data_IF_327799422820
#
_entry.id   IF_327799422820
#
_cell.length_a   1.000
_cell.length_b   1.000
_cell.length_c   1.000
_cell.angle_alpha   90.00
_cell.angle_beta   90.00
_cell.angle_gamma   90.00
#
_symmetry.space_group_name_H-M   'P 1'
#
loop_
_entity.id
_entity.type
_entity.pdbx_description
1 polymer ?
#
# COMPACT_ATOMS: atom_id res chain seq x y z
N UNK A 1 7.87 -7.19 28.99
CA UNK A 1 7.24 -6.87 27.88
C UNK A 1 7.91 -6.54 26.33
N UNK A 2 7.15 -6.97 25.61
CA UNK A 2 7.55 -7.25 24.17
C UNK A 2 7.45 -5.56 23.55
N UNK A 3 8.30 -4.72 23.27
CA UNK A 3 8.33 -4.08 22.22
C UNK A 3 7.51 -4.27 20.81
N UNK A 4 7.16 -3.00 20.39
CA UNK A 4 6.64 -2.89 18.68
C UNK A 4 7.15 -3.51 17.76
N UNK A 5 9.11 -3.34 18.00
CA UNK A 5 10.14 -3.73 17.64
C UNK A 5 10.50 -5.17 17.90
N UNK A 6 10.22 -5.73 18.87
CA UNK A 6 10.64 -7.21 19.00
C UNK A 6 9.37 -7.78 18.28
N UNK A 7 8.28 -7.82 18.67
CA UNK A 7 6.74 -8.10 18.22
C UNK A 7 7.36 -8.54 16.49
N UNK A 8 7.79 -7.47 15.71
CA UNK A 8 7.80 -7.31 14.52
C UNK A 8 8.60 -8.60 14.35
N UNK A 9 10.22 -8.30 14.29
CA UNK A 9 11.15 -9.35 14.14
C UNK A 9 10.56 -10.17 14.92
N UNK A 10 9.77 -10.62 15.98
CA UNK A 10 9.08 -12.11 16.73
C UNK A 10 8.55 -12.73 15.56
N UNK A 11 7.51 -12.03 15.13
CA UNK A 11 6.41 -12.30 13.47
C UNK A 11 6.75 -12.15 12.63
N UNK A 12 7.73 -11.45 12.07
CA UNK A 12 8.65 -12.30 10.82
C UNK A 12 9.62 -13.12 11.15
N UNK A 13 9.92 -13.92 12.30
CA UNK A 13 10.39 -14.80 12.08
C UNK A 13 9.79 -16.20 12.42
N UNK A 14 8.42 -15.62 12.47
CA UNK A 14 7.61 -16.98 12.80
C UNK A 14 6.90 -17.08 11.22
N UNK A 15 6.82 -16.28 10.50
CA UNK A 15 6.27 -16.15 9.30
C UNK A 15 7.87 -16.86 8.12
N UNK A 16 8.58 -16.70 8.11
CA UNK A 16 10.22 -17.45 8.11
C UNK A 16 10.04 -18.66 8.24
N UNK A 17 9.81 -19.22 9.57
CA UNK A 17 10.08 -21.08 10.13
C UNK A 17 8.28 -21.33 9.45
N UNK A 18 6.95 -21.03 8.65
CA UNK A 18 6.20 -21.23 8.18
C UNK A 18 6.53 -21.55 6.76
N UNK A 19 7.44 -20.75 6.12
CA UNK A 19 7.44 -20.63 4.69
C UNK A 19 6.66 -19.71 4.04
N UNK A 20 5.55 -19.12 5.11
CA UNK A 20 5.25 -17.86 4.27
C UNK A 20 6.23 -16.51 4.05
N UNK A 21 5.89 -16.25 2.30
CA UNK A 21 6.50 -15.50 1.84
C UNK A 21 5.64 -14.25 2.37
N UNK A 22 6.46 -13.16 2.72
CA UNK A 22 6.39 -11.80 2.49
C UNK A 22 7.03 -10.48 2.77
N UNK A 23 6.71 -9.52 2.85
CA UNK A 23 7.91 -8.18 2.51
C UNK A 23 7.11 -7.20 3.69
N UNK A 24 7.97 -6.60 4.54
CA UNK A 24 7.50 -5.71 5.57
C UNK A 24 7.47 -4.33 4.94
N UNK A 25 6.98 -3.42 5.22
CA UNK A 25 6.46 -2.61 3.60
C UNK A 25 6.24 -0.85 4.91
N UNK A 26 5.86 0.00 4.06
CA UNK A 26 5.06 1.32 4.62
C UNK A 26 5.89 1.91 5.58
N UNK A 27 5.06 2.34 6.80
CA UNK A 27 5.50 2.41 7.91
C UNK A 27 6.99 2.28 8.44
N UNK A 28 6.81 0.79 8.45
CA UNK A 28 8.14 0.12 9.21
C UNK A 28 9.18 0.37 8.21
N UNK A 29 9.10 -0.33 7.21
CA UNK A 29 10.10 -0.08 6.15
C UNK A 29 10.81 1.14 6.18
N UNK A 30 9.88 2.58 6.57
CA UNK A 30 10.64 3.88 6.52
C UNK A 30 11.29 4.01 7.49
N UNK A 31 10.88 3.34 8.69
CA UNK A 31 11.76 3.09 9.69
C UNK A 31 13.06 2.23 10.15
N UNK A 32 12.87 1.40 9.00
CA UNK A 32 14.22 0.87 8.99
C UNK A 32 15.50 1.63 7.82
N UNK A 33 14.59 2.20 6.88
CA UNK A 33 15.24 2.92 6.05
C UNK A 33 15.74 4.19 6.63
N UNK A 34 15.66 4.81 7.89
CA UNK A 34 16.34 5.59 8.43
C UNK A 34 15.40 7.54 8.57
N UNK A 35 14.09 7.02 7.33
CA UNK A 35 13.47 8.02 6.84
C UNK A 35 12.18 8.56 7.98
N UNK A 36 12.05 7.79 8.70
CA UNK A 36 11.09 7.49 10.37
C UNK A 36 11.52 7.12 11.42
N UNK A 37 11.31 8.20 12.36
CA UNK A 37 11.82 7.46 13.96
C UNK A 37 10.65 6.24 14.64
N UNK A 38 9.65 6.29 14.23
CA UNK A 38 8.74 5.64 14.84
C UNK A 38 7.39 5.22 13.82
N UNK A 39 6.54 4.19 14.06
CA UNK A 39 5.37 4.03 13.41
C UNK A 39 4.65 3.47 14.39
N UNK A 40 3.19 3.66 14.22
CA UNK A 40 2.15 2.63 15.10
C UNK A 40 1.77 1.18 14.44
N UNK A 41 1.71 0.99 13.38
CA UNK A 41 1.52 -0.06 12.60
C UNK A 41 2.38 -0.52 12.33
N UNK A 42 2.23 -2.20 11.28
CA UNK A 42 3.07 -2.99 10.62
C UNK A 42 2.27 -3.58 9.87
N UNK A 43 3.08 -2.88 8.79
CA UNK A 43 2.61 -3.08 7.04
C UNK A 43 2.83 -4.58 6.57
N UNK A 44 2.47 -5.38 6.33
CA UNK A 44 2.96 -6.90 5.22
C UNK A 44 2.51 -6.93 4.19
N UNK A 45 3.54 -7.59 2.57
CA UNK A 45 2.52 -7.73 1.94
C UNK A 45 2.75 -9.37 1.82
N UNK A 46 1.85 -10.07 1.52
CA UNK A 46 1.33 -11.48 2.07
C UNK A 46 1.09 -12.17 0.26
N UNK A 47 1.86 -13.35 0.40
CA UNK A 47 1.25 -13.51 -1.34
C UNK A 47 -0.23 -14.37 -1.00
N UNK A 48 -0.92 -14.27 -1.62
CA UNK A 48 -2.75 -14.38 -1.47
C UNK A 48 -2.40 -16.09 -1.21
N UNK A 49 -1.67 -16.37 -1.54
CA UNK A 49 -1.47 -18.12 -1.78
C UNK A 49 -1.16 -18.68 -0.22
N UNK A 50 -0.33 -17.79 0.08
CA UNK A 50 0.07 -18.57 1.84
C UNK A 50 -0.71 -17.57 2.55
N UNK A 51 -1.98 -17.30 2.56
CA UNK A 51 -3.07 -16.89 3.60
C UNK A 51 -3.32 -17.85 4.45
N UNK A 52 -3.81 -19.10 3.94
CA UNK A 52 -3.77 -20.43 4.68
C UNK A 52 -3.10 -20.74 5.55
N UNK A 53 -1.92 -20.52 5.37
CA UNK A 53 -0.92 -20.87 6.15
C UNK A 53 -0.64 -19.95 7.22
N UNK A 54 -0.89 -18.64 6.56
CA UNK A 54 -0.80 -17.40 8.03
C UNK A 54 -1.83 -17.38 8.71
N UNK A 55 -3.32 -17.71 8.77
CA UNK A 55 -4.44 -18.32 8.94
C UNK A 55 -4.05 -19.17 10.32
N UNK A 56 -3.64 -20.34 9.99
CA UNK A 56 -2.86 -21.69 10.83
C UNK A 56 -2.19 -21.14 11.89
N UNK A 57 -0.79 -19.90 11.58
CA UNK A 57 -0.02 -19.72 12.51
C UNK A 57 -0.85 -19.04 13.10
N UNK A 58 -1.78 -18.28 13.26
CA UNK A 58 -2.34 -17.24 13.93
C UNK A 58 -3.38 -17.96 14.89
N UNK A 59 -3.93 -19.45 14.41
CA UNK A 59 -4.86 -19.85 15.23
C UNK A 59 -4.18 -21.02 16.20
N UNK A 60 -2.74 -21.27 15.85
CA UNK A 60 -1.94 -21.80 16.70
C UNK A 60 -1.23 -21.02 18.04
N UNK A 61 -0.93 -19.52 17.70
CA UNK A 61 -0.45 -18.67 18.54
C UNK A 61 -1.60 -18.47 19.56
N UNK A 62 -2.78 -18.22 18.89
CA UNK A 62 -4.24 -17.95 19.90
C UNK A 62 -4.68 -19.20 20.78
N UNK A 63 -3.78 -20.35 20.47
CA UNK A 63 -3.99 -21.53 21.67
C UNK A 63 -2.86 -21.73 22.24
N UNK A 64 -1.49 -21.16 22.27
CA UNK A 64 -0.55 -21.28 23.38
C UNK A 64 -0.89 -21.04 24.33
N UNK A 65 0.06 -21.19 25.44
CA UNK A 65 0.10 -20.92 26.80
C UNK A 65 1.89 -20.09 26.59
N UNK A 66 1.82 -18.80 27.31
CA UNK A 66 0.50 -17.74 26.74
C UNK A 66 -0.06 -17.68 25.57
N UNK A 67 -1.44 -17.79 25.68
CA UNK A 67 -1.97 -17.31 24.36
C UNK A 67 -1.68 -15.97 23.81
N UNK A 68 -1.42 -15.56 22.29
CA UNK A 68 -1.91 -14.79 21.75
C UNK A 68 -3.49 -14.33 21.69
N UNK A 69 -3.81 -12.85 22.35
CA UNK A 69 -5.40 -12.12 21.92
C UNK A 69 -5.07 -11.58 20.30
N UNK A 70 -5.85 -11.95 19.28
CA UNK A 70 -5.64 -11.86 18.00
C UNK A 70 -7.42 -11.44 17.72
N UNK A 71 -7.87 -10.33 17.08
CA UNK A 71 -8.84 -9.54 16.30
C UNK A 71 -8.99 -8.85 15.60
N UNK A 72 -10.07 -8.72 15.10
CA UNK A 72 -9.78 -7.69 13.72
C UNK A 72 -10.04 -6.47 13.98
N UNK A 73 -9.63 -5.52 13.32
CA UNK A 73 -10.05 -4.01 13.80
C UNK A 73 -11.22 -3.43 12.95
N UNK A 74 -11.95 -2.87 13.98
CA UNK A 74 -13.14 -1.73 13.82
C UNK A 74 -12.52 -0.98 12.36
N UNK A 75 -11.71 -1.11 11.73
CA UNK A 75 -11.59 -0.08 10.20
C UNK A 75 -11.90 -0.95 9.32
N UNK A 76 -12.28 -0.23 7.82
CA UNK A 76 -11.93 -0.46 6.37
C UNK A 76 -11.44 -2.22 6.11
N UNK A 77 -12.07 -3.08 5.90
CA UNK A 77 -10.90 -4.26 5.66
C UNK A 77 -11.84 -5.46 5.24
N UNK A 78 -11.38 -6.48 4.44
CA UNK A 78 -11.81 -7.87 4.17
C UNK A 78 -11.53 -8.86 5.17
N UNK A 79 -12.22 -10.03 5.20
CA UNK A 79 -11.79 -11.15 5.86
C UNK A 79 -10.17 -11.41 5.58
N UNK A 80 -9.67 -12.41 6.24
CA UNK A 80 -8.17 -12.80 5.55
C UNK A 80 -8.39 -14.21 4.55
N UNK A 81 -8.43 -13.76 3.60
CA UNK A 81 -9.01 -14.75 2.39
C UNK A 81 -8.61 -14.36 1.51
N UNK A 82 -7.99 -15.29 0.72
CA UNK A 82 -7.46 -15.24 -0.82
C UNK A 82 -7.70 -14.29 -1.63
N UNK A 83 -9.31 -14.48 -2.31
CA UNK A 83 -9.65 -13.79 -3.00
C UNK A 83 -9.89 -12.12 -2.94
N UNK A 84 -10.36 -11.74 -1.96
CA UNK A 84 -10.74 -10.74 -1.51
C UNK A 84 -8.91 -10.06 -1.62
N UNK A 85 -8.42 -10.76 -0.90
CA UNK A 85 -6.72 -9.87 -0.72
C UNK A 85 -5.81 -9.86 -1.96
N UNK A 86 -5.93 -11.25 -2.85
CA UNK A 86 -5.44 -10.61 -4.11
C UNK A 86 -6.53 -9.76 -4.92
N UNK A 87 -7.58 -9.16 -4.97
CA UNK A 87 -8.43 -8.30 -5.48
C UNK A 87 -8.38 -6.79 -4.95
N UNK A 88 -7.33 -7.02 -3.84
CA UNK A 88 -6.33 -5.27 -2.94
C UNK A 88 -7.18 -4.90 -1.91
N UNK A 89 -7.95 -5.36 -1.79
CA UNK A 89 -8.52 -5.58 -0.27
C UNK A 89 -7.37 -5.64 0.83
N UNK A 90 -7.34 -5.14 1.82
CA UNK A 90 -6.60 -5.15 2.96
C UNK A 90 -7.33 -5.87 4.29
N UNK A 91 -6.59 -6.59 5.14
CA UNK A 91 -7.19 -7.04 6.31
C UNK A 91 -6.04 -6.72 7.61
N UNK A 92 -7.01 -6.46 8.65
CA UNK A 92 -6.55 -5.42 9.49
C UNK A 92 -6.85 -6.02 11.06
N UNK A 93 -5.60 -6.47 11.84
CA UNK A 93 -5.37 -7.15 13.26
C UNK A 93 -4.92 -6.61 14.17
N UNK A 94 -5.67 -6.70 15.45
CA UNK A 94 -4.72 -6.55 16.42
C UNK A 94 -4.05 -7.62 17.15
N UNK A 95 -3.20 -7.49 17.48
CA UNK A 95 -2.15 -8.58 18.11
C UNK A 95 -1.89 -8.37 19.51
N UNK A 96 -2.26 -9.08 20.20
CA UNK A 96 -1.66 -9.01 21.97
C UNK A 96 -0.98 -10.21 21.99
N UNK A 97 0.47 -10.37 22.36
CA UNK A 97 1.26 -11.10 22.00
C UNK A 97 1.74 -11.98 23.46
N UNK A 98 0.58 -11.36 24.61
CA UNK A 98 0.69 -11.57 25.83
C UNK A 98 -0.26 -10.69 26.67
N UNK A 99 -0.69 -11.57 28.15
CA UNK A 99 -1.84 -11.02 28.71
C UNK A 99 -1.28 -10.12 29.31
N UNK A 100 -2.19 -8.41 28.60
CA UNK A 100 -1.61 -7.04 29.45
C UNK A 100 -0.76 -6.70 28.85
N UNK A 101 -0.13 -7.49 27.56
CA UNK A 101 0.69 -7.12 26.85
C UNK A 101 -0.24 -5.14 25.98
N UNK A 102 0.77 -4.67 24.95
CA UNK A 102 0.75 -3.58 23.99
C UNK A 102 -0.59 -4.40 23.12
N UNK A 103 -0.81 -3.64 22.50
CA UNK A 103 -1.77 -3.65 21.19
C UNK A 103 -0.48 -3.28 20.27
N UNK A 104 -0.89 -4.56 19.05
CA UNK A 104 0.18 -4.21 17.97
C UNK A 104 -0.95 -4.66 16.66
N UNK A 105 -0.82 -3.75 15.90
CA UNK A 105 -1.75 -3.16 14.88
C UNK A 105 -0.67 -4.11 13.45
N UNK A 106 -1.74 -4.85 13.05
CA UNK A 106 -1.19 -5.49 11.22
C UNK A 106 -1.87 -5.51 10.43
N UNK A 107 -1.27 -4.93 9.40
CA UNK A 107 -2.20 -4.81 8.00
C UNK A 107 -1.64 -5.81 7.15
N UNK A 108 -2.79 -6.43 6.38
CA UNK A 108 -2.40 -7.27 5.50
C UNK A 108 -2.26 -7.36 4.30
N UNK A 109 -1.38 -6.89 3.45
CA UNK A 109 -2.03 -6.52 1.75
C UNK A 109 -1.30 -8.08 1.06
N UNK A 110 -2.93 -8.30 0.21
CA UNK A 110 -2.23 -9.37 -0.85
C UNK A 110 -1.85 -8.79 -2.58
N UNK A 111 -2.63 -7.86 -2.83
CA UNK A 111 -2.12 -7.06 -3.92
C UNK A 111 -1.54 -5.94 -3.06
N UNK A 112 -0.92 -5.16 -3.21
CA UNK A 112 -0.07 -3.71 -2.50
C UNK A 112 -0.73 -2.34 -3.86
N UNK A 113 -0.85 -1.79 -3.23
CA UNK A 113 -1.54 -0.58 -4.41
C UNK A 113 -0.44 0.28 -4.93
N UNK A 114 -0.59 0.27 -6.63
CA UNK A 114 0.82 0.49 -7.46
C UNK A 114 1.97 -0.03 -7.61
N UNK A 115 2.08 -1.63 -7.06
CA UNK A 115 3.00 -2.59 -7.13
C UNK A 115 2.39 -3.73 -8.34
N UNK A 116 3.19 -4.35 -9.04
CA UNK A 116 2.60 -4.49 -10.41
C UNK A 116 2.61 -5.57 -9.22
N UNK A 117 1.75 -7.06 -10.13
CA UNK A 117 1.74 -8.60 -9.95
C UNK A 117 2.80 -8.80 -9.76
N UNK A 118 3.64 -9.92 -8.87
CA UNK A 118 4.93 -10.32 -9.32
C UNK A 118 6.03 -9.26 -8.63
N UNK A 119 5.94 -8.24 -8.83
CA UNK A 119 7.26 -7.21 -8.32
C UNK A 119 7.42 -7.00 -6.76
N UNK A 120 6.91 -7.63 -6.42
CA UNK A 120 7.26 -7.68 -4.37
C UNK A 120 8.66 -8.56 -4.47
N UNK A 121 9.94 -8.04 -4.03
CA UNK A 121 10.78 -8.18 -3.46
C UNK A 121 10.94 -8.23 -2.18
N UNK A 122 12.03 -8.38 -1.31
CA UNK A 122 12.16 -7.95 0.14
C UNK A 122 13.92 -8.47 0.25
N UNK A 123 14.16 -7.97 1.27
CA UNK A 123 15.68 -8.12 1.17
C UNK A 123 16.05 -9.12 2.35
N UNK A 124 16.93 -9.35 3.13
CA UNK A 124 17.08 -10.66 4.00
C UNK A 124 17.12 -10.33 5.08
N UNK A 125 16.30 -9.05 5.32
CA UNK A 125 15.69 -9.19 6.39
C UNK A 125 14.39 -8.79 6.31
N UNK A 126 13.77 -8.99 5.32
CA UNK A 126 12.24 -9.57 4.95
C UNK A 126 11.77 -8.22 4.99
N UNK A 127 12.33 -6.64 4.37
CA UNK A 127 11.60 -5.31 4.11
C UNK A 127 11.57 -5.40 2.57
N UNK A 128 10.33 -5.06 2.45
CA UNK A 128 10.28 -4.66 1.00
C UNK A 128 11.54 -3.35 0.67
N UNK A 129 11.53 -3.55 -0.90
CA UNK A 129 12.45 -2.57 -1.23
C UNK A 129 12.18 -1.21 -1.41
N UNK A 130 13.33 -0.57 -1.55
CA UNK A 130 13.14 1.00 -1.77
C UNK A 130 12.44 1.85 -2.80
N UNK A 131 12.13 0.81 -3.95
CA UNK A 131 11.50 1.44 -4.95
C UNK A 131 9.73 1.07 -4.80
N UNK A 132 9.34 -0.35 -4.35
CA UNK A 132 8.03 -0.68 -4.18
C UNK A 132 8.00 0.06 -3.17
N UNK A 133 8.48 0.52 -1.73
CA UNK A 133 7.66 1.20 -0.98
C UNK A 133 7.74 2.72 -1.31
N UNK A 134 8.46 3.44 -2.20
CA UNK A 134 8.06 4.39 -2.44
C UNK A 134 6.56 4.74 -3.44
N UNK A 135 6.71 3.41 -4.68
CA UNK A 135 5.32 3.34 -4.84
C UNK A 135 4.14 3.55 -4.21
N UNK A 136 4.06 2.55 -2.98
CA UNK A 136 3.05 2.65 -2.01
C UNK A 136 2.89 3.90 -1.38
N UNK A 137 3.70 4.78 -1.10
CA UNK A 137 3.77 5.70 -0.39
C UNK A 137 3.52 6.87 -1.42
N UNK A 138 3.04 6.83 -2.84
CA UNK A 138 2.12 7.61 -3.69
C UNK A 138 0.86 8.12 -3.06
N UNK A 139 0.37 8.41 -1.91
CA UNK A 139 -0.98 8.27 -1.26
C UNK A 139 -1.36 9.87 -1.60
N UNK A 140 -2.64 9.92 -1.33
CA UNK A 140 -3.49 11.21 -0.89
C UNK A 140 -2.60 12.28 0.53
N UNK A 141 -1.70 11.52 0.77
CA UNK A 141 -1.20 12.40 2.46
C UNK A 141 0.28 13.17 2.02
N UNK A 142 0.12 14.81 2.64
CA UNK A 142 0.70 15.10 2.15
C UNK A 142 2.32 14.97 2.71
N UNK A 143 2.35 14.19 4.24
CA UNK A 143 3.38 13.90 4.73
C UNK A 143 4.35 12.80 4.17
N UNK A 144 3.59 11.81 2.62
CA UNK A 144 4.12 10.80 2.25
C UNK A 144 5.20 11.05 1.06
N UNK A 145 4.70 12.00 0.90
CA UNK A 145 5.57 12.80 -0.07
C UNK A 145 7.09 12.89 0.05
N UNK A 146 7.65 13.73 1.22
CA UNK A 146 8.89 13.74 1.45
C UNK A 146 9.53 12.59 1.46
N UNK A 147 8.73 11.60 2.52
CA UNK A 147 9.21 9.94 2.54
C UNK A 147 9.74 9.64 0.94
N UNK A 148 8.88 9.54 -0.02
CA UNK A 148 8.77 9.29 -1.51
C UNK A 148 10.52 9.54 -1.77
N UNK A 149 10.54 11.30 -1.66
CA UNK A 149 11.95 11.53 -1.96
C UNK A 149 13.05 11.45 -1.16
N UNK A 150 12.61 10.94 -0.10
CA UNK A 150 13.74 10.24 0.91
C UNK A 150 14.25 9.22 0.46
N UNK A 151 12.93 8.10 -0.31
CA UNK A 151 13.60 7.04 -0.62
C UNK A 151 14.51 6.93 -2.08
N UNK A 152 13.77 8.30 -2.80
CA UNK A 152 14.43 8.03 -4.06
C UNK A 152 15.96 8.80 -4.16
N UNK A 153 16.25 9.14 -2.95
CA UNK A 153 17.49 9.47 -2.63
C UNK A 153 18.57 8.33 -1.93
N UNK A 154 17.79 7.28 -1.27
CA UNK A 154 18.21 5.97 -1.34
C UNK A 154 18.90 5.32 -2.58
N UNK A 155 18.04 5.31 -3.53
CA UNK A 155 17.90 4.57 -4.96
C UNK A 155 19.15 5.33 -5.45
N UNK A 156 19.74 6.79 -5.16
CA UNK A 156 20.34 7.51 -5.65
C UNK A 156 21.90 7.07 -5.20
N UNK A 157 21.77 7.28 -4.27
CA UNK A 157 22.87 6.24 -3.33
C UNK A 157 23.61 5.15 -3.65
N UNK A 158 22.85 4.33 -3.95
CA UNK A 158 22.90 3.14 -4.34
C UNK A 158 22.67 3.10 -5.92
N UNK A 159 22.90 3.87 -6.36
CA UNK A 159 23.03 4.16 -8.10
C UNK A 159 21.73 2.98 -9.14
N UNK A 160 20.83 3.01 -8.49
CA UNK A 160 19.85 2.40 -8.91
C UNK A 160 18.74 3.64 -9.92
N UNK A 161 18.46 3.28 -11.33
CA UNK A 161 17.82 4.16 -11.76
C UNK A 161 16.65 4.51 -11.58
N UNK A 162 15.87 3.96 -10.51
CA UNK A 162 14.17 3.84 -10.33
C UNK A 162 14.45 5.48 -9.53
N UNK A 163 15.48 5.81 -8.46
CA UNK A 163 15.64 7.09 -8.40
C UNK A 163 14.76 8.00 -9.13
N UNK A 164 15.07 8.20 -10.08
CA UNK A 164 14.21 8.71 -11.17
C UNK A 164 13.13 9.00 -11.24
N UNK A 165 12.41 7.88 -10.93
CA UNK A 165 10.90 7.71 -11.00
C UNK A 165 10.66 8.51 -10.07
N UNK A 166 11.40 8.30 -8.73
CA UNK A 166 10.95 8.78 -7.34
C UNK A 166 11.06 10.39 -7.21
N UNK A 167 12.36 10.85 -7.45
CA UNK A 167 12.67 12.73 -6.88
C UNK A 167 11.82 13.09 -7.28
N UNK A 168 11.31 13.69 -6.23
CA UNK A 168 10.11 14.77 -6.37
C UNK A 168 10.78 16.45 -6.41
N UNK A 169 12.66 16.91 -6.30
CA UNK A 169 13.21 17.80 -6.25
C UNK A 169 13.64 18.02 -7.90
N UNK A 170 13.23 19.17 -8.34
CA UNK A 170 13.39 19.36 -9.94
C UNK A 170 14.73 19.03 -10.76
N UNK A 171 16.03 19.85 -9.82
CA UNK A 171 17.47 19.89 -10.37
C UNK A 171 18.14 18.46 -9.73
N UNK A 172 17.67 17.87 -8.82
CA UNK A 172 18.17 16.70 -8.30
C UNK A 172 18.01 15.60 -9.65
N UNK A 173 16.29 15.42 -9.74
CA UNK A 173 15.68 14.81 -10.84
C UNK A 173 16.45 15.06 -12.32
N UNK A 174 16.60 16.35 -12.62
CA UNK A 174 17.86 16.25 -13.85
C UNK A 174 19.12 16.20 -13.78
N UNK A 175 19.83 16.10 -12.45
CA UNK A 175 21.24 15.82 -12.91
C UNK A 175 21.05 14.40 -12.70
N UNK A 176 20.12 13.43 -11.95
CA UNK A 176 19.75 12.19 -12.37
C UNK A 176 19.47 11.44 -13.47
N UNK A 177 18.74 12.39 -14.49
CA UNK A 177 18.22 11.55 -15.75
C UNK A 177 18.98 11.92 -16.89
N UNK A 178 19.83 12.92 -16.58
CA UNK A 178 20.94 13.19 -17.74
C UNK A 178 21.91 12.30 -17.25
N UNK A 179 22.16 11.42 -16.54
CA UNK A 179 23.25 11.00 -15.64
C UNK A 179 22.98 9.08 -16.09
N UNK A 180 21.95 9.12 -16.58
CA UNK A 180 21.33 7.45 -16.63
C UNK A 180 21.84 7.50 -18.81
N UNK A 181 22.17 6.26 -18.42
CA UNK A 181 22.37 5.86 -20.25
C UNK A 181 20.71 5.96 -21.33
N UNK A 182 20.58 6.54 -22.54
CA UNK A 182 19.37 6.67 -23.04
C UNK A 182 18.44 5.25 -22.98
N UNK A 183 19.33 3.89 -23.31
CA UNK A 183 18.89 2.75 -23.10
C UNK A 183 17.88 2.50 -21.76
N UNK A 184 18.24 3.17 -20.36
CA UNK A 184 17.68 2.89 -19.53
C UNK A 184 16.53 4.25 -19.18
N UNK A 185 16.72 5.35 -19.71
CA UNK A 185 15.75 6.71 -20.09
C UNK A 185 14.56 6.34 -20.63
N UNK A 186 14.92 5.12 -21.87
CA UNK A 186 13.52 4.86 -22.07
C UNK A 186 13.48 3.67 -21.28
N UNK A 187 13.58 3.15 -20.87
CA UNK A 187 12.82 2.10 -20.05
C UNK A 187 11.99 2.69 -18.70
N UNK A 188 12.35 3.62 -18.14
CA UNK A 188 12.15 4.35 -17.17
C UNK A 188 10.32 5.19 -17.83
N UNK A 189 10.39 5.97 -19.49
CA UNK A 189 9.40 6.74 -19.64
C UNK A 189 8.18 6.01 -19.55
N UNK A 190 7.66 4.59 -19.52
CA UNK A 190 6.82 4.16 -19.22
C UNK A 190 5.86 4.57 -18.09
N UNK A 191 7.04 4.45 -17.38
CA UNK A 191 6.26 4.40 -15.88
C UNK A 191 6.18 6.49 -14.92
N UNK A 192 7.12 7.14 -15.96
CA UNK A 192 6.65 7.92 -15.61
C UNK A 192 7.23 9.09 -16.55
N UNK A 193 5.70 9.77 -17.36
CA UNK A 193 5.74 10.36 -18.24
C UNK A 193 6.53 11.68 -18.13
N UNK A 194 6.31 12.40 -17.42
CA UNK A 194 7.51 13.91 -17.19
C UNK A 194 8.66 13.75 -17.22
N UNK A 195 9.10 12.81 -16.95
CA UNK A 195 10.97 12.02 -17.66
C UNK A 195 10.84 12.62 -19.45
N UNK A 196 10.23 12.74 -20.23
CA UNK A 196 10.30 13.03 -21.55
C UNK A 196 10.33 14.53 -21.69
N UNK A 197 9.86 15.27 -21.03
CA UNK A 197 9.39 16.88 -21.09
C UNK A 197 11.07 17.23 -20.12
N UNK A 198 11.72 16.59 -19.27
CA UNK A 198 12.42 16.99 -18.22
C UNK A 198 13.97 18.42 -19.47
N UNK A 199 14.57 17.87 -20.61
CA UNK A 199 14.98 18.13 -21.75
C UNK A 199 14.42 19.25 -22.37
N UNK A 200 13.03 19.69 -21.83
CA UNK A 200 12.32 20.94 -23.35
C UNK A 200 11.95 21.93 -22.26
N UNK A 201 12.40 21.57 -21.20
CA UNK A 201 12.32 22.39 -19.57
C UNK A 201 13.08 22.97 -19.32
N UNK A 202 13.76 24.50 -19.99
CA UNK A 202 14.94 25.19 -19.48
C UNK A 202 14.87 25.19 -17.94
N UNK A 203 14.20 25.66 -17.35
CA UNK A 203 14.02 26.02 -15.63
C UNK A 203 13.46 25.24 -14.36
N UNK A 204 14.11 24.80 -13.64
CA UNK A 204 13.69 24.15 -12.28
C UNK A 204 12.20 24.68 -11.87
N UNK A 205 12.22 25.75 -11.98
CA UNK A 205 11.18 26.53 -10.96
C UNK A 205 9.66 25.53 -12.46
N UNK A 206 9.98 25.77 -13.46
CA UNK A 206 8.77 25.35 -14.56
C UNK A 206 8.83 23.42 -13.87
N UNK A 207 10.09 22.70 -13.96
CA UNK A 207 9.84 21.19 -13.91
C UNK A 207 9.14 21.29 -12.58
N UNK A 208 9.44 21.55 -11.64
CA UNK A 208 8.95 21.82 -9.94
C UNK A 208 7.40 21.67 -10.14
N UNK A 209 7.18 22.78 -11.32
CA UNK A 209 5.73 23.02 -11.43
C UNK A 209 4.72 21.69 -11.89
N UNK A 210 5.43 21.03 -12.85
CA UNK A 210 5.29 19.85 -13.56
C UNK A 210 4.90 18.64 -12.83
N UNK A 211 6.24 18.14 -11.48
CA UNK A 211 6.17 17.73 -10.64
C UNK A 211 5.18 17.27 -9.75
N UNK A 212 4.70 18.78 -9.20
CA UNK A 212 3.73 19.15 -8.66
C UNK A 212 1.98 18.65 -8.80
N UNK A 213 1.59 18.88 -10.59
CA UNK A 213 0.84 18.41 -11.84
C UNK A 213 0.88 16.83 -11.61
N UNK A 214 1.59 16.23 -11.53
CA UNK A 214 1.85 14.69 -11.37
C UNK A 214 1.34 14.23 -10.13
N UNK A 215 2.18 15.25 -8.99
CA UNK A 215 1.54 14.49 -7.82
C UNK A 215 0.05 14.68 -7.53
N UNK A 216 -0.17 15.64 -8.39
CA UNK A 216 -2.09 16.00 -7.99
C UNK A 216 -2.66 14.94 -8.62
N UNK A 217 -1.97 14.35 -10.02
CA UNK A 217 -2.45 12.81 -10.31
C UNK A 217 -2.23 12.37 -9.43
N UNK A 218 -1.43 11.87 -8.88
CA UNK A 218 -1.18 10.38 -8.12
C UNK A 218 -2.68 10.30 -6.90
N UNK A 219 -2.61 11.92 -6.17
CA UNK A 219 -3.39 11.79 -5.38
C UNK A 219 -4.59 11.71 -5.39
N UNK A 220 -5.35 12.32 -6.83
CA UNK A 220 -6.67 12.56 -6.83
C UNK A 220 -7.06 11.13 -7.43
N UNK A 221 -6.26 10.23 -8.49
CA UNK A 221 -6.49 9.16 -8.63
C UNK A 221 -6.47 8.02 -7.50
N UNK A 222 -5.59 7.72 -6.57
CA UNK A 222 -5.50 7.40 -5.24
C UNK A 222 -6.92 7.73 -4.67
N UNK A 223 -7.31 9.11 -4.28
CA UNK A 223 -8.54 9.23 -3.77
C UNK A 223 -9.73 8.45 -4.58
N UNK A 224 -9.56 8.41 -6.18
CA UNK A 224 -11.23 7.78 -6.47
C UNK A 224 -10.97 6.69 -6.46
N UNK A 225 -9.73 5.71 -6.39
CA UNK A 225 -9.96 4.48 -5.59
C UNK A 225 -10.13 3.93 -4.24
N UNK A 226 -9.39 4.35 -3.71
CA UNK A 226 -9.78 4.38 -2.29
C UNK A 226 -11.58 4.95 -1.71
N UNK A 227 -12.28 5.67 -2.82
CA UNK A 227 -13.48 6.08 -2.21
C UNK A 227 -14.25 4.92 -2.78
N UNK A 228 -14.21 4.01 -3.66
CA UNK A 228 -14.45 2.80 -3.68
C UNK A 228 -15.02 2.16 -2.83
N UNK A 229 -13.04 1.39 -2.53
CA UNK A 229 -13.49 0.54 -1.36
C UNK A 229 -13.94 1.32 -0.41
N UNK A 230 -13.76 1.93 0.28
CA UNK A 230 -14.55 3.13 1.45
C UNK A 230 -16.42 2.98 1.40
N UNK A 231 -16.99 2.89 -0.25
CA UNK A 231 -18.29 2.93 -0.49
C UNK A 231 -18.77 1.68 0.04
N UNK A 232 -17.99 0.70 -1.18
CA UNK A 232 -18.12 -0.93 -1.08
C UNK A 232 -18.65 -1.25 0.87
N UNK A 233 -17.46 -0.75 1.39
CA UNK A 233 -17.57 -1.55 2.79
C UNK A 233 -18.36 -0.88 3.83
N UNK A 234 -18.71 0.59 3.55
CA UNK A 234 -19.82 0.93 4.11
C UNK A 234 -21.02 0.48 3.79
N UNK A 235 -21.09 0.52 2.99
CA UNK A 235 -22.25 -0.35 2.13
C UNK A 235 -22.62 -1.97 2.75
N UNK A 236 -21.78 -2.79 2.46
CA UNK A 236 -21.35 -4.29 3.21
C UNK A 236 -21.99 -3.79 5.17
N UNK A 237 -20.92 -3.01 5.72
CA UNK A 237 -21.36 -2.69 6.83
C UNK A 237 -23.17 -2.32 7.48
N UNK A 238 -23.27 -1.44 6.97
CA UNK A 238 -24.79 -1.11 6.68
C UNK A 238 -25.60 -2.01 6.90
N UNK A 239 -25.52 -3.32 6.03
CA UNK A 239 -26.55 -4.43 5.75
C UNK A 239 -26.31 -5.23 6.77
N UNK A 240 -24.85 -5.20 7.48
CA UNK A 240 -24.88 -6.28 8.24
C UNK A 240 -25.11 -5.72 9.85
N UNK A 241 -24.51 -4.43 10.02
CA UNK A 241 -25.07 -3.92 11.23
C UNK A 241 -26.63 -4.02 11.63
N UNK A 242 -27.15 -4.75 10.61
CA UNK A 242 -28.89 -5.11 11.28
C UNK A 242 -29.34 -6.18 11.75
N UNK A 243 -28.17 -7.05 11.65
CA UNK A 243 -28.40 -8.26 12.46
C UNK A 243 -29.23 -7.91 13.56
N UNK A 244 -30.13 -8.86 14.00
CA UNK A 244 -30.20 -9.27 15.79
C UNK A 244 -29.12 -9.09 16.40
N UNK A 245 -28.68 -8.85 17.33
CA UNK A 245 -27.68 -9.42 18.47
C UNK A 245 -26.39 -8.64 17.46
N UNK A 246 -25.87 -7.98 16.81
CA UNK A 246 -25.47 -7.26 15.73
C UNK A 246 -23.73 -6.41 16.87
N UNK A 247 -22.60 -7.14 16.58
CA UNK A 247 -21.64 -6.70 17.39
C UNK A 247 -20.06 -7.29 16.74
N UNK A 248 -19.45 -6.20 16.49
CA UNK A 248 -17.67 -6.19 15.78
C UNK A 248 -17.08 -5.11 16.47
N UNK A 249 -16.33 -5.57 16.41
CA UNK A 249 -15.55 -7.22 16.59
C UNK A 249 -15.98 -7.87 17.88
N UNK A 250 -16.24 -8.87 17.66
CA UNK A 250 -16.37 -9.60 19.13
C UNK A 250 -15.50 -9.78 19.99
N UNK A 251 -15.15 -10.29 21.36
CA UNK A 251 -14.72 -10.44 22.28
C UNK A 251 -13.97 -12.08 22.80
N UNK A 252 -14.82 -12.87 20.73
CA UNK A 252 -14.44 -14.19 21.25
C UNK A 252 -13.22 -14.38 19.94
N UNK A 253 -12.35 -15.48 20.18
CA UNK A 253 -11.53 -16.02 19.80
C UNK A 253 -11.50 -15.63 18.33
N UNK A 254 -10.11 -15.32 17.64
CA UNK A 254 -10.13 -15.13 16.18
C UNK A 254 -10.56 -15.84 15.27
N UNK A 255 -10.69 -17.54 15.32
CA UNK A 255 -11.06 -18.35 14.53
C UNK A 255 -12.72 -18.25 14.67
N UNK A 256 -13.96 -17.58 15.50
CA UNK A 256 -15.01 -17.50 15.20
C UNK A 256 -14.96 -15.89 14.59
N UNK A 257 -14.07 -14.80 15.27
CA UNK A 257 -14.15 -13.73 14.27
C UNK A 257 -14.26 -13.69 12.61
N UNK A 258 -13.36 -14.90 12.95
CA UNK A 258 -12.95 -15.03 11.10
C UNK A 258 -14.26 -15.58 10.00
N UNK A 259 -14.57 -16.77 10.95
CA UNK A 259 -15.76 -17.75 10.61
C UNK A 259 -17.26 -16.63 10.55
N UNK A 260 -17.48 -15.58 11.31
CA UNK A 260 -18.41 -14.53 11.28
C UNK A 260 -18.09 -13.30 10.38
N UNK A 261 -16.92 -12.98 10.35
CA UNK A 261 -16.59 -11.92 9.25
C UNK A 261 -16.65 -12.72 7.47
N UNK A 262 -16.16 -14.03 7.61
CA UNK A 262 -16.41 -14.90 5.86
C UNK A 262 -18.01 -15.08 5.46
N UNK A 263 -18.86 -15.29 6.65
CA UNK A 263 -19.73 -15.50 6.73
C UNK A 263 -20.85 -14.41 6.19
N UNK A 264 -20.62 -12.77 7.07
CA UNK A 264 -21.33 -11.74 6.48
C UNK A 264 -20.81 -11.10 5.25
N UNK A 265 -19.30 -11.51 5.10
CA UNK A 265 -19.09 -10.95 3.98
C UNK A 265 -19.75 -11.43 2.67
N UNK A 266 -19.81 -12.48 2.57
CA UNK A 266 -20.72 -13.71 1.41
C UNK A 266 -22.74 -13.21 2.02
N UNK A 267 -22.85 -13.59 3.31
CA UNK A 267 -24.63 -12.82 3.44
C UNK A 267 -25.25 -11.95 3.17
N UNK A 268 -23.95 -10.58 3.20
CA UNK A 268 -24.02 -8.80 3.00
C UNK A 268 -23.59 -8.47 1.83
N UNK A 269 -23.24 -9.21 1.05
CA UNK A 269 -22.30 -9.15 -0.29
C UNK A 269 -21.12 -7.92 -0.14
N UNK A 270 -19.88 -8.48 0.45
CA UNK A 270 -18.89 -7.84 0.71
C UNK A 270 -18.33 -8.11 -0.72
N UNK A 271 -17.84 -7.23 -2.30
CA UNK A 271 -17.55 -7.50 -3.42
C UNK A 271 -16.36 -7.74 -2.84
N UNK A 272 -15.86 -9.32 -3.43
CA UNK A 272 -14.62 -9.79 -3.97
C UNK A 272 -13.65 -8.58 -4.97
N UNK A 273 -14.09 -8.57 -5.65
CA UNK A 273 -13.73 -7.58 -6.64
C UNK A 273 -14.30 -6.32 -6.74
N UNK A 274 -13.33 -4.60 -6.25
CA UNK A 274 -13.94 -3.43 -6.48
C UNK A 274 -13.43 -2.79 -7.45
N UNK A 275 -12.33 -3.32 -7.86
CA UNK A 275 -11.78 -2.41 -8.88
C UNK A 275 -11.63 -3.44 -10.19
N UNK A 276 -12.72 -3.65 -11.24
CA UNK A 276 -12.34 -4.50 -12.48
C UNK A 276 -12.20 -3.09 -13.56
N UNK A 277 -11.94 -3.69 -14.89
CA UNK A 277 -11.16 -2.61 -15.70
C UNK A 277 -12.48 -1.39 -15.83
N UNK A 278 -13.76 -1.40 -15.72
CA UNK A 278 -14.48 -0.41 -16.32
C UNK A 278 -14.55 0.80 -14.74
N UNK A 279 -14.14 0.10 -13.48
CA UNK A 279 -14.59 0.95 -12.48
C UNK A 279 -13.12 1.64 -12.42
N UNK A 280 -11.93 0.86 -12.63
CA UNK A 280 -10.48 1.33 -12.67
C UNK A 280 -10.34 2.37 -13.91
N UNK A 281 -10.94 2.27 -15.25
CA UNK A 281 -11.47 3.34 -15.77
C UNK A 281 -12.06 4.34 -15.24
N UNK A 282 -13.28 4.36 -14.76
CA UNK A 282 -13.75 5.01 -14.10
C UNK A 282 -12.92 5.75 -12.99
N UNK A 283 -12.25 5.33 -12.19
CA UNK A 283 -11.88 6.18 -11.25
C UNK A 283 -10.33 7.38 -11.86
N UNK A 284 -9.66 6.04 -12.77
CA UNK A 284 -8.72 6.88 -14.08
C UNK A 284 -9.34 8.31 -14.24
N UNK A 285 -10.28 8.75 -15.28
CA UNK A 285 -11.03 9.11 -15.89
C UNK A 285 -11.24 10.24 -14.65
N UNK A 286 -11.58 10.38 -13.75
CA UNK A 286 -12.36 11.24 -12.86
C UNK A 286 -10.95 11.70 -11.84
N UNK A 287 -10.01 10.96 -11.58
CA UNK A 287 -9.27 11.34 -11.21
C UNK A 287 -8.57 12.11 -12.26
N UNK A 288 -8.36 12.17 -13.86
CA UNK A 288 -7.58 13.21 -14.08
C UNK A 288 -7.97 14.46 -14.18
N UNK A 289 -9.83 13.96 -14.73
CA UNK A 289 -10.91 15.91 -14.24
C UNK A 289 -9.99 16.69 -13.58
N UNK A 290 -10.34 16.16 -12.06
CA UNK A 290 -10.27 16.37 -10.94
C UNK A 290 -8.39 17.32 -10.49
N UNK A 291 -7.89 16.35 -11.64
CA UNK A 291 -6.39 16.41 -11.39
C UNK A 291 -6.32 18.09 -12.37
N UNK A 292 -6.69 17.97 -13.42
CA UNK A 292 -7.29 19.29 -14.46
C UNK A 292 -7.79 20.59 -13.78
N UNK A 293 -8.74 20.22 -12.71
CA UNK A 293 -9.23 21.56 -12.35
C UNK A 293 -8.13 22.00 -10.95
N UNK A 294 -7.70 20.76 -10.51
CA UNK A 294 -7.04 21.01 -9.55
C UNK A 294 -5.93 21.94 -9.36
N UNK A 295 -5.17 21.48 -10.77
CA UNK A 295 -3.81 22.32 -10.91
C UNK A 295 -4.17 23.54 -11.97
N UNK A 296 -5.05 23.50 -12.31
CA UNK A 296 -5.30 24.88 -13.69
C UNK A 296 -4.57 24.59 -14.82
N UNK A 297 -4.53 23.42 -14.95
CA UNK A 297 -3.35 23.13 -16.11
C UNK A 297 -4.49 22.05 -17.40
N UNK A 298 -3.98 22.66 -18.60
CA UNK A 298 -4.97 22.45 -19.64
C UNK A 298 -5.28 20.39 -19.78
N UNK A 299 -6.08 20.36 -19.91
CA UNK A 299 -6.11 18.41 -19.88
C UNK A 299 -5.21 17.87 -20.80
N UNK A 300 -4.84 17.69 -21.94
CA UNK A 300 -3.64 17.60 -22.85
C UNK A 300 -2.63 17.73 -21.84
N UNK A 301 -2.06 18.98 -20.81
CA UNK A 301 -0.87 18.85 -19.89
C UNK A 301 -0.91 17.41 -19.15
N UNK A 302 -1.93 17.67 -18.69
CA UNK A 302 -2.35 16.81 -17.44
C UNK A 302 -2.01 15.21 -17.77
N UNK A 303 -2.82 14.83 -19.16
CA UNK A 303 -2.58 13.45 -19.41
C UNK A 303 -0.91 13.44 -20.51
N UNK A 304 -0.84 14.58 -20.74
CA UNK A 304 0.85 13.95 -20.90
C UNK A 304 1.65 13.58 -19.80
N UNK A 305 1.34 14.26 -18.73
CA UNK A 305 1.80 13.84 -17.25
C UNK A 305 2.00 12.87 -16.67
N UNK A 306 0.17 11.83 -17.03
CA UNK A 306 -0.09 11.32 -16.35
C UNK A 306 0.59 9.78 -16.90
N UNK A 307 0.96 8.72 -15.80
CA UNK A 307 1.24 7.53 -16.16
C UNK A 307 0.50 6.64 -16.79
N UNK A 308 0.76 5.47 -16.64
CA UNK A 308 -0.78 4.48 -17.50
C UNK A 308 -1.41 4.14 -16.44
N UNK A 309 -2.98 4.00 -16.81
CA UNK A 309 -3.63 3.39 -16.10
C UNK A 309 -3.28 1.89 -14.97
N UNK A 310 -2.69 0.99 -15.88
CA UNK A 310 -2.12 -0.03 -15.32
C UNK A 310 -1.19 0.35 -14.02
N UNK A 311 -0.34 1.18 -13.77
CA UNK A 311 0.71 1.32 -13.29
C UNK A 311 -0.31 2.05 -12.08
N UNK A 312 -0.65 2.89 -12.24
CA UNK A 312 -1.52 3.94 -10.61
C UNK A 312 -2.53 2.60 -10.21
N UNK A 313 -3.30 1.82 -11.11
CA UNK A 313 -4.40 0.95 -11.05
C UNK A 313 -4.36 -0.38 -11.48
N UNK A 314 -3.34 -0.98 -10.61
CA UNK A 314 -3.04 -2.39 -11.48
C UNK A 314 -4.26 -3.55 -11.32
#
# INVERSE_FOLDING_TARGET
>A
MITPLEFLYHFRDLLRERGIRFAITSGMACVYYGLQQNTKDSDWIIEPADLPKLRALLLEYERRVPPWRISYRHIFGAPLVEEYLAAGWTSHLAIWPSAGGPEEHVDIFGAPPRVLPGSVAADEMGFAEPDLVAWMKRTDRDKDWPIVDGLARILEGAQMPEAALHMQQAAALRAIWRALPTAVQNTLLPHRPLLAMIESVSDDDMLQGLIRVERTIWETVNQERYRRYQHEWKEFYRRWKKEDFWEWPTPEPFSRQHERLVRAAKTYDLPVVILDEAAKEAAWTRGIERATLISGRPSATVLALAPSRGRMLP
#
